data_IF_364227343471
#
_entry.id   IF_364227343471
#
_cell.length_a   1.000
_cell.length_b   1.000
_cell.length_c   1.000
_cell.angle_alpha   90.00
_cell.angle_beta   90.00
_cell.angle_gamma   90.00
#
_symmetry.space_group_name_H-M   'P 1'
#
loop_
_entity.id
_entity.type
_entity.pdbx_description
1 polymer ?
#
# COMPACT_ATOMS: atom_id res chain seq x y z
N UNK A 1 22.13 -30.39 -6.15
CA UNK A 1 21.75 -28.79 -7.07
C UNK A 1 22.55 -28.03 -6.42
N UNK A 2 23.24 -27.28 -7.49
CA UNK A 2 24.70 -26.73 -7.40
C UNK A 2 23.67 -25.27 -6.50
N UNK A 3 23.78 -25.05 -5.47
CA UNK A 3 22.99 -23.89 -4.92
C UNK A 3 24.33 -22.60 -5.38
N UNK A 4 24.12 -21.96 -6.41
CA UNK A 4 24.69 -20.54 -7.02
C UNK A 4 25.25 -19.79 -5.75
N UNK A 5 26.55 -19.70 -5.66
CA UNK A 5 26.39 -18.45 -4.49
C UNK A 5 25.94 -17.23 -4.97
N UNK A 6 25.38 -16.13 -4.09
CA UNK A 6 25.05 -14.93 -3.99
C UNK A 6 25.66 -14.14 -4.99
N UNK A 7 25.53 -13.78 -6.10
CA UNK A 7 26.61 -13.01 -7.57
C UNK A 7 26.32 -11.77 -6.35
N UNK A 8 26.99 -10.75 -5.79
CA UNK A 8 27.24 -9.36 -4.99
C UNK A 8 28.31 -9.11 -5.74
N UNK A 9 27.24 -8.06 -6.12
CA UNK A 9 28.54 -7.03 -7.57
C UNK A 9 28.69 -6.07 -6.41
N UNK A 10 29.41 -5.45 -6.00
CA UNK A 10 29.87 -4.29 -5.23
C UNK A 10 28.69 -2.79 -5.92
N UNK A 11 28.35 -2.09 -5.38
CA UNK A 11 27.13 -1.12 -5.56
C UNK A 11 26.18 -1.05 -6.93
N UNK A 12 26.29 -2.31 -7.09
CA UNK A 12 24.53 -2.76 -7.96
C UNK A 12 23.92 -3.84 -6.81
N UNK A 13 23.14 -3.29 -6.28
CA UNK A 13 21.83 -3.98 -5.11
C UNK A 13 21.55 -4.98 -6.46
N UNK A 14 21.17 -6.12 -5.80
CA UNK A 14 20.14 -7.06 -6.01
C UNK A 14 19.01 -6.56 -6.01
N UNK A 15 17.48 -7.30 -6.38
CA UNK A 15 16.55 -6.55 -6.51
C UNK A 15 16.23 -7.16 -5.14
N UNK A 16 15.06 -6.04 -4.46
CA UNK A 16 14.30 -6.29 -3.09
C UNK A 16 13.72 -7.70 -3.04
N UNK A 17 13.72 -8.47 -2.09
CA UNK A 17 12.95 -9.60 -2.16
C UNK A 17 11.10 -9.15 -2.35
N UNK A 18 10.62 -10.23 -2.97
CA UNK A 18 9.47 -10.01 -3.48
C UNK A 18 8.21 -10.38 -2.73
N UNK A 19 8.55 -10.75 -1.38
CA UNK A 19 7.31 -11.37 -0.76
C UNK A 19 6.72 -10.15 0.11
N UNK A 20 7.55 -8.98 0.33
CA UNK A 20 6.87 -7.85 1.01
C UNK A 20 5.87 -7.08 -0.35
N UNK A 21 6.25 -7.30 -1.15
CA UNK A 21 5.00 -6.76 -2.10
C UNK A 21 3.82 -7.43 -2.56
N UNK A 22 4.47 -8.33 -2.62
CA UNK A 22 2.74 -9.42 -2.39
C UNK A 22 2.18 -9.20 -1.19
N UNK A 23 2.62 -9.13 -0.27
CA UNK A 23 1.81 -8.98 1.05
C UNK A 23 1.47 -7.67 0.83
N UNK A 24 1.74 -6.20 0.75
CA UNK A 24 0.97 -5.63 0.44
C UNK A 24 -0.25 -5.87 -0.19
N UNK A 25 -0.42 -6.14 -1.44
CA UNK A 25 -1.54 -7.02 -2.01
C UNK A 25 -2.35 -7.65 -0.86
N UNK A 26 -2.54 -8.80 -0.25
CA UNK A 26 -2.76 -9.53 0.67
C UNK A 26 -3.23 -8.42 1.90
N UNK A 27 -2.60 -7.25 2.59
CA UNK A 27 -3.02 -6.07 3.56
C UNK A 27 -4.05 -5.16 3.05
N UNK A 28 -3.89 -5.41 1.42
CA UNK A 28 -4.50 -4.48 1.10
C UNK A 28 -6.08 -5.01 0.83
N UNK A 29 -6.47 -6.12 0.52
CA UNK A 29 -7.43 -7.21 0.72
C UNK A 29 -8.11 -7.51 2.23
N UNK A 30 -7.12 -7.30 2.94
CA UNK A 30 -7.44 -7.26 4.63
C UNK A 30 -8.24 -5.77 4.65
N UNK A 31 -7.65 -4.88 4.38
CA UNK A 31 -8.22 -3.49 4.57
C UNK A 31 -9.67 -3.72 3.85
N UNK A 32 -9.71 -3.90 2.89
CA UNK A 32 -11.27 -4.24 2.01
C UNK A 32 -11.86 -4.89 3.15
N UNK A 33 -11.88 -6.04 3.42
CA UNK A 33 -12.58 -7.16 3.66
C UNK A 33 -13.15 -6.62 5.63
N UNK A 34 -12.03 -6.00 6.02
CA UNK A 34 -12.03 -5.81 7.61
C UNK A 34 -12.80 -4.45 7.66
N UNK A 35 -13.34 -3.51 6.69
CA UNK A 35 -13.62 -2.08 6.57
C UNK A 35 -15.61 -2.63 6.98
N UNK A 36 -15.62 -3.59 5.94
CA UNK A 36 -17.24 -3.70 6.04
C UNK A 36 -17.96 -4.27 6.95
N UNK A 37 -17.30 -5.50 7.98
CA UNK A 37 -16.99 -5.91 9.50
C UNK A 37 -17.63 -5.15 10.73
N UNK A 38 -17.47 -3.77 10.69
CA UNK A 38 -17.80 -2.92 11.57
C UNK A 38 -19.16 -2.47 11.26
N UNK A 39 -19.21 -2.17 9.88
CA UNK A 39 -20.80 -1.48 9.36
C UNK A 39 -21.56 -2.81 9.14
N UNK A 40 -21.52 -3.81 9.39
CA UNK A 40 -22.28 -5.55 9.32
C UNK A 40 -22.47 -5.03 10.64
N UNK A 41 -21.57 -5.34 11.60
CA UNK A 41 -21.89 -5.41 13.21
C UNK A 41 -22.79 -4.66 13.43
N UNK A 42 -22.53 -2.85 13.21
CA UNK A 42 -23.39 -2.00 13.74
C UNK A 42 -24.89 -2.14 13.30
N UNK A 43 -25.02 -2.28 12.30
CA UNK A 43 -26.34 -2.74 11.82
C UNK A 43 -27.20 -3.89 12.13
N UNK A 44 -26.46 -4.70 12.05
CA UNK A 44 -26.97 -5.77 12.98
C UNK A 44 -27.22 -5.83 14.69
N UNK A 45 -26.19 -4.79 15.53
CA UNK A 45 -26.55 -4.37 16.61
C UNK A 45 -28.15 -3.41 17.09
N UNK A 46 -28.07 -2.66 16.06
CA UNK A 46 -29.03 -1.89 16.02
C UNK A 46 -30.64 -2.40 15.46
N UNK A 47 -30.55 -3.44 14.84
CA UNK A 47 -32.01 -4.15 13.98
C UNK A 47 -32.25 -4.76 15.51
N UNK A 48 -31.28 -5.56 16.28
CA UNK A 48 -31.60 -6.15 17.34
C UNK A 48 -32.27 -5.36 18.53
N UNK A 49 -31.72 -3.93 18.72
CA UNK A 49 -32.24 -3.13 19.76
C UNK A 49 -34.25 -2.61 19.40
N UNK A 50 -34.64 -3.03 18.47
CA UNK A 50 -36.29 -3.05 17.54
C UNK A 50 -36.29 -1.78 17.41
N UNK A 51 -35.69 -0.20 18.42
CA UNK A 51 -36.14 1.35 18.18
C UNK A 51 -35.38 1.65 16.68
N UNK A 52 -34.51 1.23 16.16
CA UNK A 52 -33.21 2.03 15.34
C UNK A 52 -33.31 1.18 14.14
N UNK A 53 -34.29 1.39 12.62
CA UNK A 53 -34.05 0.47 11.38
C UNK A 53 -33.00 1.06 10.90
N UNK A 54 -32.29 2.13 11.00
CA UNK A 54 -31.41 2.51 10.40
C UNK A 54 -30.18 3.17 11.58
N UNK A 55 -28.98 2.76 11.24
CA UNK A 55 -28.22 3.64 11.87
C UNK A 55 -28.04 5.01 11.56
N UNK A 56 -27.05 5.68 12.77
CA UNK A 56 -27.25 7.20 12.58
C UNK A 56 -26.52 7.75 11.77
N UNK A 57 -27.38 9.06 11.18
CA UNK A 57 -26.59 9.49 9.55
C UNK A 57 -24.71 9.50 9.93
N UNK A 58 -24.94 10.27 11.04
CA UNK A 58 -23.23 10.70 11.49
C UNK A 58 -22.40 9.16 11.55
N UNK A 59 -23.06 8.17 12.28
CA UNK A 59 -21.89 7.09 11.78
C UNK A 59 -22.15 6.73 9.86
N UNK A 60 -23.19 6.82 9.42
CA UNK A 60 -22.72 5.69 7.83
C UNK A 60 -22.17 7.09 7.34
N UNK A 61 -21.82 8.74 7.96
CA UNK A 61 -20.72 9.59 7.16
C UNK A 61 -19.31 9.54 7.92
N UNK A 62 -19.26 8.77 9.08
CA UNK A 62 -17.60 8.71 9.40
C UNK A 62 -17.71 7.15 8.49
N UNK A 63 -18.20 6.03 7.98
CA UNK A 63 -17.53 5.40 7.33
C UNK A 63 -17.55 5.36 5.83
N UNK A 64 -18.30 6.23 5.45
CA UNK A 64 -18.32 6.96 4.17
C UNK A 64 -17.03 7.73 4.01
N UNK A 65 -16.27 8.40 4.64
CA UNK A 65 -15.26 8.73 5.29
C UNK A 65 -13.62 7.96 5.05
N UNK A 66 -14.22 6.96 5.98
CA UNK A 66 -13.46 5.67 6.36
C UNK A 66 -12.90 4.94 4.94
N UNK A 67 -13.90 4.28 4.39
CA UNK A 67 -14.02 3.88 3.00
C UNK A 67 -13.04 4.17 2.18
N UNK A 68 -13.30 5.70 2.21
CA UNK A 68 -12.51 6.82 0.71
C UNK A 68 -11.34 6.95 0.87
N UNK A 69 -10.81 7.32 2.32
CA UNK A 69 -9.85 7.22 2.72
C UNK A 69 -8.80 5.48 2.54
N UNK A 70 -9.47 4.51 2.32
CA UNK A 70 -9.02 3.05 2.35
C UNK A 70 -9.06 3.58 0.92
N UNK A 71 -9.76 3.30 0.31
CA UNK A 71 -9.75 3.63 -1.38
C UNK A 71 -8.38 4.65 -1.79
N UNK A 72 -8.45 6.15 -1.39
CA UNK A 72 -7.19 6.47 -1.73
C UNK A 72 -5.87 5.90 -1.48
N UNK A 73 -5.44 4.79 0.21
CA UNK A 73 -4.44 4.55 0.20
C UNK A 73 -4.16 3.17 -1.03
N UNK A 74 -5.47 2.47 -1.06
CA UNK A 74 -5.06 1.18 -1.86
C UNK A 74 -4.34 1.89 -3.48
N UNK A 75 -5.01 3.77 -3.82
CA UNK A 75 -4.62 3.85 -5.13
C UNK A 75 -3.38 4.23 -5.43
N UNK A 76 -2.70 4.33 -4.13
CA UNK A 76 -1.73 5.48 -3.94
C UNK A 76 -0.48 4.00 -3.70
N UNK A 77 -0.99 3.02 -3.22
CA UNK A 77 0.21 1.57 -2.69
C UNK A 77 0.11 1.04 -4.56
N UNK A 78 -0.75 1.25 -4.73
CA UNK A 78 -0.31 0.76 -6.39
C UNK A 78 -0.19 1.52 -7.29
N UNK A 79 -0.03 2.69 -7.53
CA UNK A 79 1.07 3.98 -8.22
C UNK A 79 2.06 3.55 -7.38
N UNK A 80 2.86 3.80 -6.54
CA UNK A 80 4.01 3.36 -6.05
C UNK A 80 4.88 1.73 -6.51
N UNK A 81 3.87 1.23 -6.55
CA UNK A 81 4.47 -0.17 -7.03
C UNK A 81 4.86 -0.65 -8.74
N UNK A 82 3.71 0.50 -8.93
CA UNK A 82 3.92 0.62 -10.69
C UNK A 82 5.28 1.72 -10.79
N UNK A 83 5.48 2.57 -9.97
CA UNK A 83 6.50 3.37 -10.03
C UNK A 83 8.03 2.47 -10.10
N UNK A 84 7.97 1.45 -8.88
CA UNK A 84 9.47 0.84 -8.73
C UNK A 84 9.45 0.04 -10.09
N UNK A 85 8.15 -0.58 -10.38
CA UNK A 85 7.77 -1.15 -12.02
C UNK A 85 9.01 -0.42 -12.77
N UNK A 86 8.84 0.24 -13.17
CA UNK A 86 8.55 1.55 -13.77
C UNK A 86 10.22 1.70 -14.00
N UNK A 87 10.82 2.06 -12.53
CA UNK A 87 12.47 2.48 -12.32
C UNK A 87 12.60 0.89 -12.22
N UNK A 88 12.72 -0.32 -12.23
CA UNK A 88 13.34 -1.24 -12.75
C UNK A 88 13.56 -1.46 -14.07
N UNK A 89 12.53 -1.23 -14.92
CA UNK A 89 12.68 -1.63 -16.35
C UNK A 89 13.13 -0.68 -17.33
N UNK A 90 12.89 0.40 -16.61
CA UNK A 90 13.75 2.09 -17.48
C UNK A 90 14.60 2.60 -16.87
N UNK A 91 15.33 1.94 -15.63
CA UNK A 91 16.18 2.72 -14.94
C UNK A 91 17.05 1.57 -14.69
N UNK A 92 17.20 1.08 -14.09
CA UNK A 92 17.86 -0.15 -12.99
C UNK A 92 18.61 -1.15 -14.30
N UNK A 93 17.68 -1.30 -15.46
CA UNK A 93 18.04 -2.69 -16.66
C UNK A 93 18.70 -1.87 -17.20
N UNK A 94 18.14 -0.70 -17.69
CA UNK A 94 19.06 -0.07 -18.52
C UNK A 94 20.55 -0.04 -18.43
N UNK A 95 20.38 1.04 -17.14
CA UNK A 95 21.88 1.49 -16.54
C UNK A 95 22.84 0.46 -16.74
N UNK A 96 22.78 -0.78 -15.47
CA UNK A 96 23.32 -1.69 -16.03
C UNK A 96 23.86 -2.25 -17.08
N UNK A 97 23.27 -1.97 -18.69
CA UNK A 97 23.73 -1.95 -19.79
C UNK A 97 24.60 -1.43 -20.36
N UNK A 98 25.16 -0.10 -19.02
CA UNK A 98 26.08 0.79 -19.75
C UNK A 98 27.62 0.49 -19.28
N UNK A 99 27.68 -0.66 -18.42
CA UNK A 99 28.61 -1.05 -17.55
C UNK A 99 29.82 -1.23 -19.06
N UNK A 100 31.20 -0.83 -18.71
CA UNK A 100 31.85 -0.11 -17.94
C UNK A 100 31.38 1.15 -18.44
N UNK A 101 30.94 1.62 -16.98
CA UNK A 101 30.58 2.72 -17.20
C UNK A 101 32.56 4.15 -17.11
N UNK A 102 32.27 5.11 -18.29
CA UNK A 102 33.13 6.17 -17.64
C UNK A 102 32.89 7.76 -17.46
N UNK A 103 33.66 8.51 -17.01
CA UNK A 103 33.55 9.65 -16.70
C UNK A 103 32.63 10.55 -17.73
N UNK A 104 32.51 10.77 -18.68
CA UNK A 104 31.38 11.04 -19.33
C UNK A 104 29.82 10.54 -19.21
N UNK A 105 29.55 9.68 -18.83
CA UNK A 105 28.39 9.30 -18.31
C UNK A 105 27.76 9.82 -17.41
N UNK A 106 28.48 10.53 -16.42
CA UNK A 106 27.88 11.23 -15.86
C UNK A 106 27.14 12.46 -15.93
N UNK A 107 28.24 13.05 -17.26
CA UNK A 107 27.80 14.55 -17.90
C UNK A 107 26.83 14.27 -19.18
N UNK A 108 27.01 12.85 -19.49
CA UNK A 108 25.53 12.09 -20.31
C UNK A 108 24.06 11.90 -19.81
N UNK A 109 24.46 12.18 -18.44
CA UNK A 109 23.18 11.52 -17.83
C UNK A 109 22.67 10.73 -17.42
N UNK A 110 23.51 9.65 -16.98
CA UNK A 110 23.35 7.97 -17.13
C UNK A 110 23.16 8.06 -15.54
N UNK A 111 24.13 8.20 -14.98
CA UNK A 111 24.27 8.37 -13.44
C UNK A 111 23.26 9.34 -12.37
N UNK A 112 23.31 10.70 -13.10
CA UNK A 112 22.66 11.46 -12.75
C UNK A 112 20.84 11.47 -12.99
N UNK A 113 20.61 10.66 -14.02
CA UNK A 113 19.29 10.18 -13.90
C UNK A 113 18.75 8.97 -13.33
N UNK A 114 19.88 8.15 -13.23
CA UNK A 114 19.42 6.69 -12.38
C UNK A 114 19.50 7.12 -10.75
N UNK A 115 20.12 8.41 -10.39
CA UNK A 115 20.11 9.06 -8.86
C UNK A 115 18.56 9.62 -8.79
N UNK A 116 18.51 10.41 -9.66
CA UNK A 116 17.23 11.11 -9.70
C UNK A 116 15.98 10.26 -9.20
N UNK A 117 16.14 9.15 -10.34
CA UNK A 117 14.58 8.41 -10.34
C UNK A 117 14.38 7.55 -9.34
N UNK A 118 16.08 6.85 -8.37
CA UNK A 118 15.88 6.27 -7.39
C UNK A 118 15.65 7.51 -5.91
N UNK A 119 15.97 8.22 -6.28
CA UNK A 119 15.43 9.65 -4.82
C UNK A 119 13.52 9.72 -5.35
N UNK A 120 13.54 9.79 -6.46
CA UNK A 120 11.75 10.06 -6.79
C UNK A 120 11.28 8.99 -6.50
N UNK A 121 11.68 7.56 -6.74
CA UNK A 121 10.64 6.38 -6.32
C UNK A 121 10.90 6.37 -4.93
N UNK A 122 12.08 6.59 -4.19
CA UNK A 122 12.01 6.56 -2.83
C UNK A 122 11.13 7.38 -1.85
N UNK A 123 11.15 8.63 -2.21
CA UNK A 123 9.94 9.84 -1.93
C UNK A 123 8.84 9.33 -2.23
N UNK A 124 8.09 9.04 -3.31
CA UNK A 124 7.06 8.56 -3.52
C UNK A 124 6.62 7.69 -2.56
N UNK A 125 7.44 6.67 -2.68
CA UNK A 125 7.16 5.63 -0.99
C UNK A 125 7.19 6.02 0.26
N UNK A 126 8.02 7.34 0.51
CA UNK A 126 7.86 7.52 2.11
C UNK A 126 6.38 8.46 1.97
N UNK A 127 6.11 9.10 1.21
CA UNK A 127 4.50 9.32 1.04
C UNK A 127 3.72 8.52 1.38
N UNK A 128 3.48 7.89 0.24
CA UNK A 128 2.85 6.40 0.93
C UNK A 128 2.27 5.89 2.63
N UNK A 129 3.82 5.94 2.84
CA UNK A 129 4.02 5.28 4.38
C UNK A 129 3.28 6.50 4.97
N UNK A 130 3.36 7.87 5.06
CA UNK A 130 2.97 8.46 5.95
C UNK A 130 1.65 8.67 5.75
N UNK A 131 1.37 8.95 4.02
CA UNK A 131 -0.53 8.61 4.38
C UNK A 131 -0.62 7.50 4.71
N UNK A 132 0.00 6.11 4.85
CA UNK A 132 -0.85 5.02 5.11
C UNK A 132 -0.86 4.90 6.81
N UNK A 133 -0.17 5.44 7.70
CA UNK A 133 0.23 6.19 8.90
C UNK A 133 -0.78 7.28 9.12
N UNK A 134 -1.08 8.21 8.58
CA UNK A 134 -2.72 9.17 8.40
C UNK A 134 -3.60 8.57 8.63
N UNK A 135 -3.68 7.17 7.65
CA UNK A 135 -5.12 6.08 7.81
C UNK A 135 -5.33 5.40 8.92
N UNK A 136 -4.29 5.34 9.64
CA UNK A 136 -3.88 4.28 10.61
C UNK A 136 -4.57 5.39 11.84
N UNK A 137 -4.30 6.67 11.80
CA UNK A 137 -5.19 7.53 12.89
C UNK A 137 -6.16 7.69 12.67
N UNK A 138 -6.86 7.87 11.24
CA UNK A 138 -8.26 7.75 10.87
C UNK A 138 -8.91 6.62 11.27
N UNK A 139 -8.40 5.51 11.54
CA UNK A 139 -8.90 4.60 11.64
C UNK A 139 -9.60 4.42 13.18
N UNK A 140 -8.42 5.04 14.17
CA UNK A 140 -8.28 5.06 15.74
C UNK A 140 -9.80 6.11 16.03
N UNK A 141 -8.92 7.40 15.46
CA UNK A 141 -10.36 8.22 15.41
C UNK A 141 -12.40 7.73 15.10
N UNK A 142 -12.17 7.33 14.22
CA UNK A 142 -13.06 6.87 13.87
C UNK A 142 -14.18 5.73 14.64
N UNK A 143 -13.08 5.27 14.94
CA UNK A 143 -13.34 3.97 15.68
C UNK A 143 -13.63 4.39 17.59
N UNK A 144 -12.89 5.61 18.33
CA UNK A 144 -13.46 5.94 19.38
C UNK A 144 -14.96 7.06 19.48
N UNK A 145 -15.12 7.41 18.17
CA UNK A 145 -16.32 7.89 17.66
C UNK A 145 -17.78 7.05 17.93
N UNK A 146 -17.33 6.27 16.88
CA UNK A 146 -18.11 4.83 17.30
C UNK A 146 -18.56 3.81 18.51
N UNK A 147 -17.41 3.89 19.32
CA UNK A 147 -17.65 3.75 20.23
C UNK A 147 -18.63 4.57 21.63
N UNK A 148 -18.50 5.64 21.33
CA UNK A 148 -18.81 6.80 22.09
C UNK A 148 -20.64 6.51 22.04
N UNK A 149 -21.21 6.35 20.43
CA UNK A 149 -22.22 6.66 20.09
C UNK A 149 -22.87 4.81 20.98
N UNK A 150 -22.03 4.03 20.99
CA UNK A 150 -22.51 2.67 21.42
C UNK A 150 -22.75 2.68 23.45
N UNK A 151 -21.98 3.55 23.50
CA UNK A 151 -21.89 3.87 25.37
C UNK A 151 -22.85 4.49 25.48
N UNK A 152 -23.34 5.62 24.69
CA UNK A 152 -24.58 6.61 24.87
C UNK A 152 -26.05 6.07 24.57
N UNK A 153 -26.05 4.99 24.03
CA UNK A 153 -27.63 3.83 24.09
C UNK A 153 -27.57 3.07 24.92
N UNK A 154 -28.61 3.52 25.30
CA UNK A 154 -29.69 2.89 26.55
C UNK A 154 -29.32 1.48 26.51
N UNK A 155 -28.79 0.57 26.88
CA UNK A 155 -28.72 -1.07 26.69
C UNK A 155 -27.79 -1.89 26.31
N UNK A 156 -26.92 -1.96 27.31
CA UNK A 156 -25.61 -2.91 27.41
C UNK A 156 -26.48 -4.08 27.21
N UNK A 157 -27.00 -4.79 26.47
CA UNK A 157 -27.62 -6.43 26.12
C UNK A 157 -26.26 -6.84 25.93
N UNK A 158 -26.37 -8.32 25.95
CA UNK A 158 -24.96 -9.01 25.95
C UNK A 158 -24.84 -9.06 24.83
N UNK A 159 -25.77 -9.28 23.42
CA UNK A 159 -25.39 -8.76 22.38
C UNK A 159 -24.60 -7.86 21.53
N UNK A 160 -25.17 -6.52 22.59
CA UNK A 160 -24.48 -5.63 22.34
C UNK A 160 -22.99 -5.43 22.49
N UNK A 161 -22.86 -6.47 23.80
CA UNK A 161 -21.16 -6.20 23.76
C UNK A 161 -20.61 -7.51 22.85
N UNK A 162 -20.60 -9.01 22.73
CA UNK A 162 -20.53 -9.42 21.78
C UNK A 162 -20.16 -8.91 20.21
N UNK A 163 -20.86 -8.03 19.57
CA UNK A 163 -20.66 -7.30 18.43
C UNK A 163 -19.71 -6.06 18.60
N UNK A 164 -19.72 -5.88 19.77
CA UNK A 164 -18.30 -4.73 20.02
C UNK A 164 -17.23 -5.37 20.09
N UNK A 165 -17.23 -6.50 20.85
CA UNK A 165 -15.94 -7.37 20.86
C UNK A 165 -15.26 -7.70 19.61
N UNK A 166 -16.58 -8.13 18.38
CA UNK A 166 -15.82 -9.24 17.06
C UNK A 166 -15.52 -7.35 16.09
N UNK A 167 -16.57 -6.58 16.50
CA UNK A 167 -15.94 -4.99 15.54
C UNK A 167 -14.42 -4.81 16.52
N UNK A 168 -13.84 -4.63 17.30
CA UNK A 168 -12.85 -4.42 18.48
C UNK A 168 -11.60 -5.27 17.78
N UNK A 169 -11.92 -6.53 17.41
CA UNK A 169 -10.85 -7.48 16.98
C UNK A 169 -10.62 -7.63 15.34
N UNK A 170 -11.86 -6.84 14.63
CA UNK A 170 -11.69 -6.56 13.13
C UNK A 170 -10.85 -5.30 12.73
N UNK A 171 -10.91 -4.42 13.81
CA UNK A 171 -10.12 -3.17 14.17
C UNK A 171 -8.56 -3.44 14.55
N UNK A 172 -8.28 -4.18 15.72
CA UNK A 172 -7.09 -4.25 15.91
C UNK A 172 -6.39 -5.18 14.50
N UNK A 173 -7.07 -5.89 13.71
CA UNK A 173 -6.20 -6.70 13.04
C UNK A 173 -6.28 -5.80 11.47
N UNK A 174 -7.43 -4.53 11.48
CA UNK A 174 -6.73 -3.43 10.69
C UNK A 174 -5.74 -2.67 10.93
N UNK A 175 -5.67 -2.57 12.17
CA UNK A 175 -4.64 -1.17 12.98
C UNK A 175 -3.29 -2.55 12.70
N UNK A 176 -3.61 -3.46 12.98
CA UNK A 176 -2.19 -4.56 12.65
C UNK A 176 -1.81 -4.72 11.58
N UNK A 177 -2.16 -4.91 10.20
CA UNK A 177 -1.96 -5.03 8.21
C UNK A 177 -1.74 -3.59 8.34
N UNK A 178 -2.71 -2.08 8.67
CA UNK A 178 -1.58 -0.98 8.04
C UNK A 178 -0.58 -0.84 8.88
N UNK A 179 0.19 -0.74 10.00
CA UNK A 179 1.04 -0.86 10.61
C UNK A 179 2.35 -1.37 9.94
N UNK A 180 1.84 -3.12 9.44
CA UNK A 180 3.10 -3.79 8.58
C UNK A 180 2.53 -3.04 7.58
N UNK A 181 2.08 -2.78 6.37
CA UNK A 181 1.94 -2.16 4.99
C UNK A 181 3.05 -0.92 5.41
N UNK A 182 2.64 -0.03 6.66
CA UNK A 182 3.68 1.12 6.62
C UNK A 182 5.35 0.64 6.68
N UNK A 183 5.37 -0.75 7.49
CA UNK A 183 6.78 -1.17 7.47
C UNK A 183 7.39 -1.34 6.52
N UNK A 184 6.75 -2.34 5.73
CA UNK A 184 6.66 -2.56 4.21
C UNK A 184 7.65 -1.48 2.94
N UNK A 185 6.49 -0.09 3.53
CA UNK A 185 6.72 1.26 2.76
C UNK A 185 8.14 1.98 3.04
N UNK A 186 8.18 1.62 4.30
CA UNK A 186 9.63 2.33 4.88
C UNK A 186 10.76 1.92 4.74
N UNK A 187 10.70 0.10 4.38
CA UNK A 187 12.18 -0.64 4.05
C UNK A 187 12.14 -0.52 2.92
N UNK A 188 10.81 -0.67 1.78
CA UNK A 188 11.55 -0.31 0.58
C UNK A 188 11.58 1.00 0.29
N UNK A 189 11.30 1.98 0.91
CA UNK A 189 11.64 3.56 0.64
C UNK A 189 13.30 3.76 0.94
N UNK A 190 13.50 2.85 2.21
CA UNK A 190 15.32 2.85 2.76
C UNK A 190 16.27 2.13 1.68
N UNK A 191 15.43 1.21 1.26
CA UNK A 191 16.01 -0.01 0.03
C UNK A 191 16.44 1.11 -0.94
N UNK A 192 15.64 2.01 -1.29
CA UNK A 192 15.79 2.56 -2.77
C UNK A 192 16.93 3.78 -2.29
N UNK A 193 17.01 4.51 -1.38
CA UNK A 193 17.44 5.13 -0.72
C UNK A 193 19.20 4.67 -1.14
N UNK A 194 19.31 3.10 -0.49
CA UNK A 194 20.63 2.83 -0.69
C UNK A 194 21.20 2.67 -1.92
N UNK A 195 20.42 2.62 -2.83
CA UNK A 195 20.32 2.57 -4.22
C UNK A 195 20.92 4.19 -4.45
N UNK A 196 19.93 4.92 -4.25
CA UNK A 196 20.41 6.16 -4.33
C UNK A 196 22.17 6.57 -4.53
N UNK A 197 22.45 5.89 -2.86
CA UNK A 197 23.58 6.06 -2.36
C UNK A 197 24.78 5.68 -3.11
N UNK A 198 24.53 3.79 -3.81
CA UNK A 198 25.48 3.57 -4.54
C UNK A 198 25.42 4.04 -5.47
N UNK A 199 24.76 4.50 -6.17
CA UNK A 199 24.82 5.17 -7.65
C UNK A 199 25.65 6.28 -7.93
N UNK A 200 26.11 6.87 -6.25
CA UNK A 200 26.65 8.43 -6.65
C UNK A 200 28.38 8.17 -6.44
N UNK A 201 28.52 6.48 -5.98
CA UNK A 201 29.68 6.32 -5.84
C UNK A 201 30.81 6.45 -6.88
N UNK A 202 31.70 7.50 -6.55
CA UNK A 202 32.91 7.53 -7.82
C UNK A 202 33.65 6.12 -8.42
N UNK A 203 33.11 4.98 -7.45
CA UNK A 203 33.87 3.64 -7.29
C UNK A 203 33.00 2.97 -8.40
N UNK A 204 31.89 3.34 -8.93
CA UNK A 204 31.26 2.93 -10.17
C UNK A 204 31.63 3.26 -11.87
N UNK A 205 32.76 4.37 -11.95
CA UNK A 205 33.10 4.37 -12.88
C UNK A 205 35.00 3.47 -13.10
N UNK A 206 34.71 3.13 -14.21
CA UNK A 206 35.92 2.32 -14.67
C UNK A 206 35.88 1.00 -14.09
N UNK A 207 34.99 0.71 -13.41
CA UNK A 207 34.23 -0.79 -12.59
C UNK A 207 33.96 -1.82 -13.60
N UNK A 208 34.83 -2.74 -13.90
CA UNK A 208 35.07 -3.97 -15.12
C UNK A 208 33.65 -4.77 -14.23
N UNK A 209 32.78 -5.26 -14.59
CA UNK A 209 32.06 -6.33 -14.56
C UNK A 209 32.18 -7.43 -15.51
N UNK A 210 32.27 -8.67 -15.02
CA UNK A 210 31.94 -9.96 -16.11
C UNK A 210 30.71 -9.95 -16.75
N UNK A 211 30.30 -9.62 -17.83
CA UNK A 211 29.52 -9.55 -18.79
C UNK A 211 28.03 -10.50 -18.58
N UNK A 212 28.51 -11.71 -17.59
CA UNK A 212 27.62 -13.25 -17.29
C UNK A 212 27.06 -12.78 -15.90
N UNK A 213 27.73 -11.52 -15.32
CA UNK A 213 27.33 -11.37 -13.89
C UNK A 213 26.44 -9.74 -14.34
N UNK A 214 26.68 -8.76 -15.20
CA UNK A 214 25.87 -7.52 -15.24
C UNK A 214 24.38 -8.41 -15.86
N UNK A 215 24.74 -9.74 -17.18
CA UNK A 215 23.35 -10.62 -17.68
C UNK A 215 22.44 -10.95 -16.38
N UNK A 216 23.19 -11.76 -15.63
CA UNK A 216 22.24 -12.29 -14.14
C UNK A 216 21.74 -11.39 -13.29
N UNK A 217 21.90 -10.29 -13.22
CA UNK A 217 21.86 -9.17 -12.54
C UNK A 217 20.40 -8.50 -13.08
N UNK A 218 20.96 -7.90 -14.63
CA UNK A 218 19.32 -7.85 -15.21
C UNK A 218 17.95 -8.87 -15.46
N UNK A 219 18.20 -9.94 -15.44
CA UNK A 219 17.70 -11.33 -15.32
C UNK A 219 16.85 -11.25 -14.37
N UNK A 220 17.63 -10.45 -12.75
CA UNK A 220 16.73 -11.03 -11.30
C UNK A 220 15.66 -9.52 -11.63
N UNK A 221 16.31 -8.38 -11.68
CA UNK A 221 15.28 -7.04 -12.24
C UNK A 221 14.43 -7.29 -13.01
N UNK A 222 14.59 -7.94 -14.23
CA UNK A 222 13.38 -8.38 -15.04
C UNK A 222 12.19 -9.49 -14.52
N UNK A 223 12.77 -10.89 -13.71
CA UNK A 223 11.62 -11.45 -13.04
C UNK A 223 10.97 -10.49 -11.45
N UNK A 224 11.51 -9.52 -11.15
CA UNK A 224 11.13 -9.03 -10.22
C UNK A 224 10.00 -7.47 -11.04
N UNK A 225 11.18 -7.31 -12.09
CA UNK A 225 9.62 -6.34 -12.66
C UNK A 225 8.28 -6.86 -13.07
N UNK A 226 8.83 -8.26 -13.48
CA UNK A 226 7.33 -9.18 -13.34
C UNK A 226 6.42 -9.51 -12.82
N UNK A 227 6.93 -9.60 -12.09
CA UNK A 227 6.16 -10.32 -10.39
C UNK A 227 5.82 -8.90 -9.77
N UNK A 228 5.69 -8.09 -10.35
CA UNK A 228 5.14 -6.58 -9.55
C UNK A 228 3.99 -6.42 -10.64
N UNK A 229 3.43 -7.15 -11.45
CA UNK A 229 2.48 -7.24 -12.43
C UNK A 229 0.66 -7.46 -11.75
N UNK A 230 1.30 -7.43 -10.39
CA UNK A 230 -0.11 -8.06 -9.37
C UNK A 230 -1.24 -6.90 -8.87
N UNK A 231 -1.26 -5.93 -9.08
CA UNK A 231 -2.19 -5.17 -8.24
C UNK A 231 -3.21 -4.70 -9.39
N UNK A 232 -4.39 -5.80 -9.41
CA UNK A 232 -5.32 -4.75 -9.99
C UNK A 232 -6.20 -4.24 -9.58
N UNK A 233 -6.21 -2.84 -9.59
CA UNK A 233 -7.31 -1.60 -9.35
C UNK A 233 -8.74 -1.90 -9.75
N UNK A 234 -8.90 -2.83 -10.08
CA UNK A 234 -10.38 -2.81 -10.91
C UNK A 234 -11.50 -3.39 -9.57
N UNK A 235 -10.52 -3.84 -8.60
CA UNK A 235 -11.23 -4.90 -7.33
C UNK A 235 -11.30 -4.08 -6.31
N UNK A 236 -10.93 -2.50 -6.17
CA UNK A 236 -11.51 -1.55 -4.96
C UNK A 236 -12.36 -0.49 -5.96
N UNK A 237 -12.37 -0.63 -7.53
CA UNK A 237 -13.45 0.25 -7.81
C UNK A 237 -15.01 0.21 -7.56
N UNK A 238 -15.30 -1.58 -7.32
CA UNK A 238 -16.43 -1.90 -6.43
C UNK A 238 -17.03 -1.12 -5.16
N UNK A 239 -15.81 -0.97 -4.20
CA UNK A 239 -16.38 -0.21 -2.95
C UNK A 239 -16.66 0.69 -3.37
N UNK A 240 -16.01 2.02 -3.76
CA UNK A 240 -16.50 3.11 -4.32
C UNK A 240 -17.65 3.37 -4.93
N UNK A 241 -18.12 2.64 -5.83
CA UNK A 241 -18.89 2.42 -6.58
C UNK A 241 -20.25 2.19 -5.77
N UNK A 242 -20.27 1.29 -4.71
CA UNK A 242 -21.36 0.83 -3.83
C UNK A 242 -22.01 1.86 -2.84
N UNK A 243 -20.22 2.80 -2.57
CA UNK A 243 -20.55 4.08 -1.81
C UNK A 243 -21.25 4.76 -2.52
N UNK A 244 -20.88 5.39 -3.98
CA UNK A 244 -21.85 6.55 -4.59
C UNK A 244 -23.15 5.62 -4.95
N UNK A 245 -23.50 4.62 -5.71
CA UNK A 245 -24.51 4.10 -6.03
C UNK A 245 -25.48 4.09 -5.13
N UNK A 246 -25.84 3.61 -4.19
CA UNK A 246 -26.44 3.72 -2.55
C UNK A 246 -26.74 4.95 -1.99
N UNK A 247 -25.81 5.77 -2.00
CA UNK A 247 -26.03 7.46 -2.48
C UNK A 247 -27.24 7.94 -3.47
N UNK A 248 -26.86 7.63 -4.53
CA UNK A 248 -28.02 8.11 -5.65
C UNK A 248 -29.09 7.44 -5.89
N UNK A 249 -29.36 6.02 -5.21
CA UNK A 249 -30.78 5.35 -5.64
C UNK A 249 -32.16 6.04 -4.06
N UNK A 250 -31.39 6.67 -2.91
CA UNK A 250 -32.14 7.21 -1.59
C UNK A 250 -32.51 8.71 -2.32
N UNK A 251 -31.67 9.04 -2.99
CA UNK A 251 -31.92 10.69 -3.65
C UNK A 251 -33.33 10.71 -4.88
N UNK A 252 -33.11 9.73 -5.83
CA UNK A 252 -33.97 9.17 -6.49
C UNK A 252 -35.43 8.94 -5.99
N UNK A 253 -35.50 8.34 -5.08
CA UNK A 253 -36.92 7.75 -4.22
C UNK A 253 -37.43 8.51 -3.17
N UNK A 254 -36.62 9.82 -2.94
CA UNK A 254 -37.23 10.86 -2.32
C UNK A 254 -37.94 11.51 -2.99
N UNK A 255 -38.25 11.96 -4.23
CA UNK A 255 -39.15 12.54 -5.15
C UNK A 255 -40.03 11.83 -5.70
N UNK A 256 -40.61 10.95 -5.32
CA UNK A 256 -41.95 9.81 -5.43
C UNK A 256 -42.89 9.22 -4.88
N UNK A 257 -42.92 9.94 -3.53
CA UNK A 257 -44.14 10.21 -2.69
C UNK A 257 -45.07 11.42 -2.17
#
# INVERSE_FOLDING_TARGET
MATSEPIVIPYLESPPDEQPFSRLNEILEVIKNKLEQPISALAEAQNLLEEAKRPPPEMETWMRLLRLQAYTKYYNVGTVLERTKEFSDKVVIPFMGRFPLDKSDRTLGGIDMAQKASRTTAAEWEEAEKEMNEFSDGITTTLEKLRGVLDEGKGRGPVATVLMETSLQAVNELLGVVKEACTILGKTSGYLRGIEKDIQSEKLIGLELQPGEIETMKKRWEAFSESMNTLDCIAFKDIVGMAIFLGSLRSGLSGLI
#
